data_IF_354018586143
#
_entry.id   IF_354018586143
#
_cell.length_a   1.000
_cell.length_b   1.000
_cell.length_c   1.000
_cell.angle_alpha   90.00
_cell.angle_beta   90.00
_cell.angle_gamma   90.00
#
_symmetry.space_group_name_H-M   'P 1'
#
loop_
_entity.id
_entity.type
_entity.pdbx_description
1 polymer ?
#
# COMPACT_ATOMS: atom_id res chain seq x y z
N UNK A 1 42.87 4.69 31.16
CA UNK A 1 43.85 3.43 30.30
C UNK A 1 42.36 3.25 29.32
N UNK A 2 42.00 3.35 28.11
CA UNK A 2 40.88 2.91 27.26
C UNK A 2 41.54 1.54 26.31
N UNK A 3 40.71 0.49 26.81
CA UNK A 3 41.37 -0.78 25.64
C UNK A 3 40.86 -0.49 24.40
N UNK A 4 41.30 -0.84 23.34
CA UNK A 4 40.48 -0.77 22.17
C UNK A 4 39.63 -1.92 21.39
N UNK A 5 38.22 -1.43 21.31
CA UNK A 5 37.23 -2.65 21.12
C UNK A 5 37.80 -2.93 18.83
N UNK A 6 37.90 -3.66 18.66
CA UNK A 6 38.33 -4.55 17.57
C UNK A 6 36.50 -4.90 16.76
N UNK A 7 36.20 -3.66 16.26
CA UNK A 7 35.27 -4.03 15.54
C UNK A 7 35.14 -4.92 14.28
N UNK A 8 35.27 -6.15 14.25
CA UNK A 8 35.61 -6.96 13.32
C UNK A 8 33.89 -6.88 11.92
N UNK A 9 34.63 -6.60 10.83
CA UNK A 9 33.15 -6.57 10.21
C UNK A 9 32.76 -7.63 9.65
N UNK A 10 31.41 -7.60 9.74
CA UNK A 10 30.44 -8.88 8.85
C UNK A 10 31.05 -9.48 7.97
N UNK A 11 31.64 -8.51 6.65
CA UNK A 11 32.76 -8.72 5.62
C UNK A 11 33.45 -10.13 5.33
N UNK A 12 34.38 -9.86 6.94
CA UNK A 12 35.51 -10.64 7.03
C UNK A 12 35.26 -11.86 7.84
N UNK A 13 33.97 -12.10 8.21
CA UNK A 13 33.64 -12.97 8.75
C UNK A 13 32.93 -14.07 7.88
N UNK A 14 32.53 -13.59 6.66
CA UNK A 14 31.75 -14.22 5.53
C UNK A 14 32.96 -14.82 4.58
N UNK A 15 34.07 -13.96 4.40
CA UNK A 15 35.30 -14.29 3.71
C UNK A 15 35.80 -15.60 4.48
N UNK A 16 35.55 -15.92 5.81
CA UNK A 16 36.51 -16.96 6.19
C UNK A 16 35.81 -17.94 6.28
N UNK A 17 34.77 -18.62 5.71
CA UNK A 17 33.97 -20.04 5.45
C UNK A 17 35.19 -20.97 5.23
N UNK A 18 34.73 -22.45 5.41
CA UNK A 18 35.78 -23.29 4.61
C UNK A 18 35.84 -23.43 3.48
N UNK A 19 37.19 -23.36 2.78
CA UNK A 19 37.61 -23.60 1.43
C UNK A 19 36.91 -24.84 1.13
N UNK A 20 36.46 -25.04 0.17
CA UNK A 20 35.99 -26.55 -0.69
C UNK A 20 37.57 -26.72 -1.34
N UNK A 21 37.62 -28.31 -0.95
CA UNK A 21 38.60 -29.08 -1.68
C UNK A 21 38.57 -28.85 -2.59
N UNK A 22 39.78 -29.71 -3.70
CA UNK A 22 39.91 -29.52 -4.94
C UNK A 22 38.98 -30.89 -5.96
N UNK A 23 38.59 -31.91 -4.71
CA UNK A 23 38.00 -32.96 -5.08
C UNK A 23 36.80 -32.64 -4.64
N UNK A 24 36.01 -31.74 -4.18
CA UNK A 24 34.24 -31.40 -3.66
C UNK A 24 34.39 -30.28 -4.61
N UNK A 25 35.12 -29.61 -5.54
CA UNK A 25 34.64 -28.67 -6.54
C UNK A 25 34.68 -29.59 -7.70
N UNK A 26 35.38 -30.85 -7.86
CA UNK A 26 35.25 -31.42 -9.04
C UNK A 26 33.49 -31.82 -9.45
N UNK A 27 33.21 -31.06 -10.33
CA UNK A 27 31.39 -31.86 -11.15
C UNK A 27 31.27 -33.67 -11.05
N UNK A 28 30.66 -34.11 -10.99
CA UNK A 28 30.56 -35.69 -11.06
C UNK A 28 30.09 -35.43 -12.70
N UNK A 29 31.20 -36.86 -13.07
CA UNK A 29 31.69 -36.86 -14.55
C UNK A 29 30.34 -37.33 -15.35
N UNK A 30 29.95 -36.62 -16.58
CA UNK A 30 28.73 -37.24 -17.02
C UNK A 30 28.45 -38.57 -17.66
N UNK A 31 27.52 -39.32 -17.50
CA UNK A 31 27.07 -40.57 -18.27
C UNK A 31 27.26 -40.78 -19.49
N UNK A 32 28.10 -41.43 -19.93
CA UNK A 32 28.22 -42.17 -21.55
C UNK A 32 27.43 -42.50 -21.79
N UNK A 33 26.37 -42.27 -22.58
CA UNK A 33 25.31 -42.97 -23.71
C UNK A 33 25.97 -43.82 -24.88
N UNK A 34 25.56 -45.17 -24.90
CA UNK A 34 26.37 -45.88 -25.77
C UNK A 34 24.94 -46.16 -26.93
N UNK A 35 25.95 -45.19 -28.15
CA UNK A 35 25.22 -45.18 -29.50
C UNK A 35 25.24 -46.68 -30.20
N UNK A 36 24.00 -47.19 -30.01
CA UNK A 36 23.94 -48.48 -30.88
C UNK A 36 22.92 -48.19 -31.54
N UNK A 37 22.88 -47.72 -32.96
CA UNK A 37 22.59 -47.65 -33.95
C UNK A 37 21.58 -48.66 -34.76
N UNK A 38 20.97 -49.21 -33.94
CA UNK A 38 20.10 -50.49 -34.12
C UNK A 38 18.36 -50.43 -33.92
N UNK A 39 17.83 -49.24 -33.43
CA UNK A 39 16.53 -48.96 -32.76
C UNK A 39 15.74 -48.78 -34.40
N UNK A 40 15.11 -49.04 -34.91
CA UNK A 40 14.45 -48.63 -36.40
C UNK A 40 13.04 -47.77 -35.47
N UNK A 41 13.06 -46.20 -35.73
CA UNK A 41 11.94 -45.62 -35.17
C UNK A 41 11.04 -45.35 -36.59
N UNK A 42 10.91 -46.32 -37.96
CA UNK A 42 10.38 -45.52 -39.02
C UNK A 42 8.78 -46.14 -38.77
N UNK A 43 8.05 -46.24 -37.96
CA UNK A 43 6.53 -46.75 -37.74
C UNK A 43 5.78 -46.48 -36.59
N UNK A 44 6.19 -45.58 -35.64
CA UNK A 44 5.12 -44.95 -34.67
C UNK A 44 4.99 -43.56 -34.46
N UNK A 45 4.23 -42.72 -35.81
CA UNK A 45 4.02 -41.94 -35.85
C UNK A 45 2.01 -41.94 -35.65
N UNK A 46 1.23 -41.90 -35.28
CA UNK A 46 -0.09 -41.53 -35.11
C UNK A 46 -0.25 -40.46 -34.90
N UNK A 47 -0.42 -39.44 -36.34
CA UNK A 47 -0.36 -38.30 -36.91
C UNK A 47 -1.87 -37.55 -36.90
N UNK A 48 -2.47 -38.49 -36.14
CA UNK A 48 -4.12 -37.75 -35.84
C UNK A 48 -4.03 -37.17 -34.63
N UNK A 49 -3.38 -36.77 -33.56
CA UNK A 49 -3.24 -35.76 -32.88
C UNK A 49 -3.62 -34.33 -33.42
N UNK A 50 -4.24 -33.21 -33.17
CA UNK A 50 -3.80 -32.23 -34.13
C UNK A 50 -2.44 -31.37 -33.23
N UNK A 51 -0.91 -31.74 -33.97
CA UNK A 51 0.27 -31.51 -33.38
C UNK A 51 0.74 -30.22 -32.97
N UNK A 52 -0.26 -28.78 -33.10
CA UNK A 52 0.26 -27.68 -33.35
C UNK A 52 -0.80 -27.18 -32.25
N UNK A 53 -0.09 -26.66 -30.93
CA UNK A 53 -1.10 -25.80 -29.83
C UNK A 53 -0.68 -24.87 -31.05
N UNK A 54 -1.75 -23.67 -31.50
CA UNK A 54 -1.73 -22.44 -32.47
C UNK A 54 -1.81 -21.51 -31.41
N UNK A 55 -0.69 -20.78 -31.47
CA UNK A 55 -1.15 -19.74 -30.82
C UNK A 55 -2.17 -18.42 -31.49
N UNK A 56 -2.70 -18.12 -30.59
CA UNK A 56 -3.91 -17.10 -31.17
C UNK A 56 -3.25 -16.07 -31.60
N UNK A 57 -3.36 -15.27 -32.71
CA UNK A 57 -2.87 -14.77 -33.72
C UNK A 57 -2.82 -13.31 -32.69
N UNK A 58 -3.64 -12.99 -31.98
CA UNK A 58 -3.45 -11.84 -30.76
C UNK A 58 -3.01 -12.24 -29.54
N UNK A 59 -2.27 -13.06 -29.65
CA UNK A 59 -1.52 -13.04 -28.46
C UNK A 59 -0.32 -12.17 -27.97
N UNK A 60 0.54 -11.36 -29.09
CA UNK A 60 1.23 -10.00 -29.09
C UNK A 60 0.50 -9.13 -28.20
N UNK A 61 -0.57 -8.98 -28.88
CA UNK A 61 -1.56 -7.73 -28.41
C UNK A 61 -2.27 -8.16 -26.68
N UNK A 62 -1.92 -9.39 -26.20
CA UNK A 62 -2.79 -9.30 -24.79
C UNK A 62 -1.73 -9.34 -24.03
N UNK A 63 -1.86 -7.67 -23.18
CA UNK A 63 -1.25 -7.46 -21.72
C UNK A 63 -1.01 -9.14 -20.81
N UNK A 64 -1.54 -10.00 -20.89
CA UNK A 64 -1.31 -10.99 -20.19
C UNK A 64 -0.81 -12.51 -21.16
N UNK A 65 0.03 -13.00 -21.21
CA UNK A 65 0.72 -13.93 -22.49
C UNK A 65 0.90 -15.28 -21.96
N UNK A 66 0.90 -15.28 -20.35
CA UNK A 66 0.98 -16.87 -20.26
C UNK A 66 0.10 -16.61 -18.58
N UNK A 67 0.24 -18.12 -18.31
CA UNK A 67 -1.14 -18.34 -16.83
C UNK A 67 -0.56 -17.97 -15.72
N UNK A 68 1.01 -18.21 -15.79
CA UNK A 68 2.07 -18.12 -15.02
C UNK A 68 1.92 -16.27 -14.77
N UNK A 69 1.64 -15.72 -15.20
CA UNK A 69 1.11 -14.16 -15.20
C UNK A 69 0.33 -13.30 -14.89
N UNK A 70 -0.96 -14.65 -15.43
CA UNK A 70 -2.06 -14.34 -14.58
C UNK A 70 -2.40 -14.61 -13.52
N UNK A 71 -1.87 -15.51 -12.91
CA UNK A 71 -1.60 -16.35 -11.50
C UNK A 71 -0.56 -15.07 -10.63
N UNK A 72 0.32 -14.50 -11.20
CA UNK A 72 0.79 -13.46 -9.95
C UNK A 72 0.33 -12.02 -10.33
N UNK A 73 -0.68 -11.91 -11.42
CA UNK A 73 -1.31 -10.51 -10.91
C UNK A 73 -2.68 -10.67 -9.86
N UNK A 74 -3.24 -11.60 -10.14
CA UNK A 74 -4.30 -12.24 -9.03
C UNK A 74 -3.70 -11.89 -7.88
N UNK A 75 -3.15 -12.81 -7.53
CA UNK A 75 -1.88 -12.82 -6.49
C UNK A 75 -1.88 -11.47 -5.80
N UNK A 76 -1.27 -10.80 -6.40
CA UNK A 76 -0.54 -9.42 -6.30
C UNK A 76 -1.99 -8.30 -6.07
N UNK A 77 -3.48 -9.13 -6.79
CA UNK A 77 -4.41 -7.97 -6.64
C UNK A 77 -5.13 -8.33 -5.00
N UNK A 78 -4.93 -9.83 -4.57
CA UNK A 78 -5.48 -10.42 -3.71
C UNK A 78 -4.63 -9.79 -2.67
N UNK A 79 -3.68 -9.50 -2.50
CA UNK A 79 -3.06 -9.05 -1.60
C UNK A 79 -2.69 -7.48 -1.42
N UNK A 80 -3.35 -6.77 -2.67
CA UNK A 80 -3.05 -5.51 -2.29
C UNK A 80 -4.65 -5.57 -2.07
N UNK A 81 -5.25 -5.90 -1.79
CA UNK A 81 -7.15 -5.75 -1.79
C UNK A 81 -6.76 -6.16 -0.37
N UNK A 82 -6.01 -6.66 0.02
CA UNK A 82 -6.17 -7.50 1.96
C UNK A 82 -5.52 -6.57 2.32
N UNK A 83 -4.13 -6.01 2.23
CA UNK A 83 -3.68 -4.85 2.55
C UNK A 83 -4.74 -3.51 2.66
N UNK A 84 -5.43 -3.06 1.55
CA UNK A 84 -6.08 -2.08 1.48
C UNK A 84 -6.88 -1.57 2.59
N UNK A 85 -7.85 -3.51 2.68
CA UNK A 85 -8.97 -3.87 3.50
C UNK A 85 -8.25 -3.48 5.00
N UNK A 86 -6.84 -4.15 5.49
CA UNK A 86 -6.13 -3.70 6.41
C UNK A 86 -5.92 -2.91 7.12
N UNK A 87 -5.32 -1.42 6.14
CA UNK A 87 -4.71 -0.12 5.94
C UNK A 87 -6.48 0.13 6.57
N UNK A 88 -7.88 0.32 5.49
CA UNK A 88 -8.81 1.04 5.94
C UNK A 88 -9.15 0.29 7.19
N UNK A 89 -9.30 -0.76 7.82
CA UNK A 89 -9.13 -0.94 9.23
C UNK A 89 -8.76 -0.71 10.41
N UNK A 90 -7.44 -0.27 9.86
CA UNK A 90 -6.30 0.09 10.75
C UNK A 90 -7.13 2.09 11.07
N UNK A 91 -7.13 2.45 9.69
CA UNK A 91 -7.74 3.89 9.95
C UNK A 91 -8.75 4.40 10.72
N UNK A 92 -9.85 3.07 10.65
CA UNK A 92 -11.04 3.32 11.47
C UNK A 92 -11.04 3.25 12.74
N UNK A 93 -10.32 2.40 12.93
CA UNK A 93 -10.11 2.01 14.77
C UNK A 93 -9.10 2.84 15.04
N UNK A 94 -8.02 3.47 14.54
CA UNK A 94 -7.05 4.86 14.69
C UNK A 94 -8.38 6.43 14.62
N UNK A 95 -9.22 6.43 13.78
CA UNK A 95 -10.26 7.32 13.79
C UNK A 95 -11.50 6.81 15.34
N UNK A 96 -11.84 5.98 15.45
CA UNK A 96 -12.34 5.61 16.34
C UNK A 96 -12.06 5.92 17.43
N UNK A 97 -10.69 5.71 17.98
CA UNK A 97 -9.62 5.95 19.14
C UNK A 97 -9.32 7.14 19.24
N UNK A 98 -9.28 8.01 18.58
CA UNK A 98 -8.94 9.52 18.09
C UNK A 98 -10.54 10.08 18.72
N UNK A 99 -11.25 9.56 18.24
CA UNK A 99 -12.91 10.25 18.64
C UNK A 99 -13.13 10.00 20.11
N UNK A 100 -12.91 8.50 20.81
CA UNK A 100 -13.29 8.32 22.45
C UNK A 100 -12.27 9.08 22.88
N UNK A 101 -11.01 9.52 22.56
CA UNK A 101 -9.87 10.11 23.37
C UNK A 101 -10.51 11.63 23.17
N UNK A 102 -10.93 12.08 22.32
CA UNK A 102 -11.58 13.68 22.41
C UNK A 102 -12.71 13.67 22.88
N UNK A 103 -14.01 12.72 22.96
CA UNK A 103 -14.69 12.57 24.02
C UNK A 103 -14.82 12.75 25.37
N UNK A 104 -13.86 12.02 25.66
CA UNK A 104 -13.48 11.83 27.34
C UNK A 104 -12.94 12.98 27.76
N UNK A 105 -12.58 13.81 26.88
CA UNK A 105 -11.83 15.19 27.19
C UNK A 105 -12.53 16.09 27.07
N UNK A 106 -13.61 16.21 26.08
CA UNK A 106 -14.71 17.34 26.28
C UNK A 106 -15.67 16.86 27.68
N UNK A 107 -15.67 15.67 28.12
CA UNK A 107 -16.77 15.13 29.62
C UNK A 107 -15.75 15.52 30.80
N UNK A 108 -14.23 15.63 30.69
CA UNK A 108 -13.41 15.98 31.78
C UNK A 108 -13.52 17.48 32.04
N UNK A 109 -13.83 18.06 30.85
CA UNK A 109 -13.54 19.89 31.14
C UNK A 109 -14.84 20.71 31.51
N UNK A 110 -14.38 21.55 32.24
CA UNK A 110 -15.47 22.58 33.12
C UNK A 110 -16.37 23.78 31.45
N UNK A 111 -15.17 23.73 30.70
CA UNK A 111 -14.91 24.19 29.50
C UNK A 111 -16.41 23.40 28.26
N UNK A 112 -16.56 22.17 28.56
CA UNK A 112 -17.11 21.34 27.95
C UNK A 112 -18.62 21.85 26.84
N UNK A 113 -19.52 22.94 27.80
CA UNK A 113 -20.30 23.43 27.17
C UNK A 113 -20.20 23.81 25.46
N UNK A 114 -19.54 25.10 25.78
CA UNK A 114 -18.53 25.90 24.92
C UNK A 114 -18.03 24.67 23.51
N UNK A 115 -17.20 23.81 23.85
CA UNK A 115 -16.63 23.08 22.75
C UNK A 115 -18.07 22.41 22.33
N UNK A 116 -18.95 21.70 23.15
CA UNK A 116 -20.32 20.52 22.84
C UNK A 116 -20.83 21.45 21.47
N UNK A 117 -21.01 22.39 21.66
CA UNK A 117 -22.00 23.30 20.79
C UNK A 117 -21.12 23.99 19.58
N UNK A 118 -19.40 23.97 19.55
CA UNK A 118 -18.92 24.18 18.47
C UNK A 118 -18.60 23.16 17.52
N UNK A 119 -18.51 21.59 18.68
CA UNK A 119 -18.76 20.50 17.76
C UNK A 119 -19.91 20.10 16.88
N UNK A 120 -21.44 20.65 17.27
CA UNK A 120 -22.23 20.28 17.31
C UNK A 120 -22.83 21.23 15.70
N UNK A 121 -22.07 21.92 15.62
CA UNK A 121 -22.26 23.34 14.67
C UNK A 121 -21.52 22.78 13.46
N UNK A 122 -20.22 22.27 13.53
CA UNK A 122 -19.19 21.77 12.71
C UNK A 122 -20.22 20.44 12.40
N UNK A 123 -20.51 19.36 12.86
CA UNK A 123 -21.18 17.92 12.36
C UNK A 123 -22.72 18.40 11.74
N UNK A 124 -23.29 19.54 12.30
CA UNK A 124 -24.78 19.59 11.74
C UNK A 124 -24.17 20.25 10.10
N UNK A 125 -23.05 21.21 10.14
CA UNK A 125 -22.85 21.68 8.63
C UNK A 125 -22.22 20.64 7.78
N UNK A 126 -21.67 20.27 8.67
CA UNK A 126 -21.02 18.68 7.58
C UNK A 126 -21.95 17.74 7.09
N UNK A 127 -23.19 17.53 7.95
CA UNK A 127 -24.41 17.05 7.34
C UNK A 127 -24.92 17.66 6.58
N UNK A 128 -25.40 18.46 6.96
CA UNK A 128 -26.09 19.18 5.95
C UNK A 128 -25.68 19.33 4.47
N UNK A 129 -24.29 19.51 4.41
CA UNK A 129 -23.16 19.62 2.92
C UNK A 129 -23.30 18.51 2.26
N UNK A 130 -22.88 17.06 3.25
CA UNK A 130 -23.16 15.79 2.63
C UNK A 130 -24.43 15.36 1.96
N UNK A 131 -25.75 15.58 2.49
CA UNK A 131 -26.89 15.15 2.53
C UNK A 131 -27.41 16.53 0.98
N UNK A 132 -26.64 17.55 0.55
CA UNK A 132 -26.62 18.18 -0.22
C UNK A 132 -25.78 16.94 -1.66
N UNK A 133 -24.81 17.19 -1.20
CA UNK A 133 -23.61 16.49 -2.47
C UNK A 133 -23.91 15.27 -2.63
N UNK A 134 -24.74 14.05 -1.88
CA UNK A 134 -25.11 13.14 -1.86
C UNK A 134 -26.43 13.28 -3.05
N UNK A 135 -27.49 13.84 -2.94
CA UNK A 135 -28.52 14.02 -3.78
C UNK A 135 -27.77 15.14 -5.12
N UNK A 136 -26.77 15.68 -5.23
CA UNK A 136 -25.92 15.81 -6.57
C UNK A 136 -25.66 15.06 -7.17
N UNK A 137 -24.82 13.76 -6.38
CA UNK A 137 -24.28 12.56 -6.77
C UNK A 137 -25.11 11.77 -7.48
N UNK A 138 -26.52 11.54 -6.86
CA UNK A 138 -27.99 10.64 -7.39
C UNK A 138 -28.04 11.53 -8.92
N UNK A 139 -28.11 12.28 -8.76
CA UNK A 139 -28.34 13.29 -9.94
C UNK A 139 -27.23 13.52 -10.88
N UNK A 140 -26.25 12.44 -10.96
CA UNK A 140 -24.94 12.66 -11.28
C UNK A 140 -24.74 14.20 -12.19
N UNK A 141 -25.37 14.92 -11.27
CA UNK A 141 -24.77 16.62 -11.43
C UNK A 141 -23.80 17.54 -10.35
N UNK A 142 -23.53 16.48 -9.54
CA UNK A 142 -21.71 16.84 -9.09
C UNK A 142 -20.96 17.60 -9.60
N UNK A 143 -20.89 18.44 -10.03
CA UNK A 143 -19.52 19.28 -10.58
C UNK A 143 -18.53 19.78 -9.78
N UNK A 144 -17.24 19.72 -10.29
CA UNK A 144 -15.89 20.70 -10.13
C UNK A 144 -16.43 21.83 -9.88
N UNK A 145 -17.21 22.29 -9.93
CA UNK A 145 -17.85 23.61 -9.22
C UNK A 145 -18.47 22.86 -7.36
N UNK A 146 -19.13 22.21 -7.74
CA UNK A 146 -19.74 21.89 -6.31
C UNK A 146 -18.31 21.20 -5.41
N UNK A 147 -17.54 20.68 -6.18
CA UNK A 147 -16.47 20.12 -5.35
C UNK A 147 -15.55 21.53 -4.62
N UNK A 148 -15.33 22.57 -5.34
CA UNK A 148 -14.76 23.57 -5.54
C UNK A 148 -15.35 24.68 -4.17
N UNK A 149 -16.83 24.55 -3.92
CA UNK A 149 -17.45 25.08 -2.75
C UNK A 149 -17.00 24.37 -1.07
N UNK A 150 -17.33 23.13 -1.61
CA UNK A 150 -16.55 22.49 -0.31
C UNK A 150 -15.25 22.63 0.22
N UNK A 151 -14.77 22.56 -0.98
CA UNK A 151 -13.13 22.69 -0.23
C UNK A 151 -12.60 24.53 0.16
N UNK A 152 -13.54 24.94 0.12
CA UNK A 152 -13.22 26.29 -0.10
C UNK A 152 -14.21 26.81 1.15
N UNK A 153 -15.11 26.27 1.58
CA UNK A 153 -15.68 26.22 3.56
C UNK A 153 -14.45 25.29 4.06
N UNK A 154 -13.99 24.17 4.10
CA UNK A 154 -13.02 23.95 4.69
C UNK A 154 -11.59 24.46 4.50
N UNK A 155 -11.16 25.00 3.27
CA UNK A 155 -9.84 26.53 3.66
C UNK A 155 -9.88 27.39 4.27
N UNK A 156 -11.09 27.68 4.53
CA UNK A 156 -11.83 29.28 5.47
C UNK A 156 -11.84 28.60 6.98
N UNK A 157 -12.25 27.83 7.46
CA UNK A 157 -11.85 27.23 8.43
C UNK A 157 -10.43 26.78 8.72
N UNK A 158 -9.42 26.34 8.35
CA UNK A 158 -8.92 26.69 8.78
C UNK A 158 -7.65 27.77 8.71
N UNK A 159 -8.02 28.69 7.76
CA UNK A 159 -7.35 30.04 7.89
C UNK A 159 -7.46 30.44 9.37
N UNK A 160 -8.95 30.72 9.50
CA UNK A 160 -9.22 31.15 10.76
C UNK A 160 -8.62 31.09 12.27
N UNK A 161 -8.34 29.16 11.74
CA UNK A 161 -7.21 28.78 13.43
C UNK A 161 -5.72 29.00 13.00
N UNK A 162 -5.27 29.66 11.86
CA UNK A 162 -4.05 30.09 11.31
C UNK A 162 -3.72 31.32 12.21
N UNK A 163 -4.38 32.17 11.87
CA UNK A 163 -4.39 33.44 11.99
C UNK A 163 -5.06 33.74 13.40
N UNK A 164 -5.84 32.83 14.09
CA UNK A 164 -6.07 33.86 15.69
C UNK A 164 -4.97 33.00 16.36
N UNK A 165 -4.22 31.57 16.44
CA UNK A 165 -3.32 30.56 16.98
C UNK A 165 -2.27 31.75 16.61
N UNK A 166 -1.62 32.46 15.18
CA UNK A 166 -0.79 33.38 14.91
C UNK A 166 -0.48 34.44 15.92
N UNK A 167 -1.73 35.26 16.09
CA UNK A 167 -2.05 36.37 16.61
C UNK A 167 -1.97 36.29 18.65
N UNK A 168 -2.45 35.24 18.91
CA UNK A 168 -2.43 34.68 20.32
C UNK A 168 -0.88 34.04 20.46
N UNK A 169 -0.25 33.78 20.06
CA UNK A 169 0.53 33.14 20.19
C UNK A 169 2.25 34.52 20.34
N UNK A 170 1.56 35.68 19.61
CA UNK A 170 2.67 36.83 19.60
C UNK A 170 2.24 37.60 21.08
N UNK A 171 0.83 37.76 21.23
CA UNK A 171 0.61 38.44 22.84
C UNK A 171 1.29 37.40 24.19
N UNK A 172 1.64 36.21 23.77
CA UNK A 172 1.96 35.69 24.67
C UNK A 172 3.46 35.70 24.96
N UNK A 173 4.24 35.62 23.82
CA UNK A 173 6.17 35.99 23.58
C UNK A 173 5.89 37.52 23.98
N UNK A 174 5.22 38.61 24.06
CA UNK A 174 5.69 39.89 24.14
C UNK A 174 5.00 40.01 25.53
N UNK A 175 4.26 39.25 26.41
CA UNK A 175 3.80 39.70 27.75
C UNK A 175 4.85 38.47 28.47
N UNK A 176 6.22 38.31 28.26
CA UNK A 176 7.01 37.11 28.64
C UNK A 176 8.42 37.82 28.81
N UNK A 177 8.44 39.23 28.53
CA UNK A 177 9.63 39.90 28.74
C UNK A 177 9.95 41.19 29.69
#
# INVERSE_FOLDING_TARGET
MPYPSTTMSYADVAASGPKQSPEEAAAPQPPQVITDETASTASLIDVDLPSVHTVPADFLEQEIQTETQAARLEREAAAAASSKKAKAKKQVKSADSWLQAQFARLSDSEAGALAAVNLATVVGISALLGYKAWGLYQRGSLSWKDIGIGAGVVASVGAVESVVGRYLYKTKKDGSS
#
